data_IF_169261917598
#
_entry.id   IF_169261917598
#
_cell.length_a   1.000
_cell.length_b   1.000
_cell.length_c   1.000
_cell.angle_alpha   90.00
_cell.angle_beta   90.00
_cell.angle_gamma   90.00
#
_symmetry.space_group_name_H-M   'P 1'
#
loop_
_entity.id
_entity.type
_entity.pdbx_description
1 polymer ?
#
# COMPACT_ATOMS: atom_id res chain seq x y z
N UNK A 1 3.35 2.82 -3.66
CA UNK A 1 3.30 3.38 -2.13
C UNK A 1 2.81 2.93 -1.19
N UNK A 2 2.85 2.37 -0.14
CA UNK A 2 2.06 1.34 1.02
C UNK A 2 1.45 2.72 1.79
N UNK A 3 0.48 2.87 1.72
CA UNK A 3 -0.60 3.82 2.44
C UNK A 3 -0.95 3.53 3.86
N UNK A 4 -0.87 2.25 3.75
CA UNK A 4 -1.23 1.52 5.50
C UNK A 4 -1.24 0.03 5.10
N UNK A 5 -1.17 -0.42 6.28
CA UNK A 5 -1.27 -2.17 6.40
C UNK A 5 -2.08 -2.37 7.91
N UNK A 6 -3.30 -3.53 7.85
CA UNK A 6 -3.78 -3.30 8.73
C UNK A 6 -4.44 -5.33 8.94
N UNK A 7 -5.25 -5.36 9.83
CA UNK A 7 -5.42 -6.85 10.56
C UNK A 7 -6.95 -7.45 9.85
N UNK A 8 -7.73 -6.11 9.63
CA UNK A 8 -8.64 -5.58 9.26
C UNK A 8 -8.83 -5.11 7.98
N UNK A 9 -9.22 -5.75 6.97
CA UNK A 9 -9.34 -4.82 5.77
C UNK A 9 -10.85 -3.74 5.72
N UNK A 10 -11.94 -3.85 6.43
CA UNK A 10 -12.50 -2.60 6.52
C UNK A 10 -12.39 -1.63 7.42
N UNK A 11 -11.08 -1.44 8.02
CA UNK A 11 -10.78 -0.02 8.68
C UNK A 11 -10.12 0.92 7.96
N UNK A 12 -10.04 0.40 6.52
CA UNK A 12 -9.30 0.97 5.19
C UNK A 12 -10.47 2.20 4.49
N UNK A 13 -11.72 1.78 4.58
CA UNK A 13 -12.67 2.25 4.07
C UNK A 13 -12.56 4.02 3.84
N UNK A 14 -12.41 4.32 5.05
CA UNK A 14 -12.34 5.96 5.35
C UNK A 14 -11.16 6.48 4.19
N UNK A 15 -9.88 5.74 4.39
CA UNK A 15 -8.65 6.18 3.40
C UNK A 15 -8.54 5.86 2.36
N UNK A 16 -9.61 4.91 1.63
CA UNK A 16 -9.77 4.86 0.55
C UNK A 16 -11.07 5.44 -0.01
N UNK A 17 -11.78 6.24 0.50
CA UNK A 17 -12.93 7.54 0.15
C UNK A 17 -11.95 8.66 0.23
N UNK A 18 -11.20 8.75 1.15
CA UNK A 18 -10.15 10.23 1.45
C UNK A 18 -9.38 10.23 0.07
N UNK A 19 -9.04 8.80 -0.78
CA UNK A 19 -8.23 9.07 -2.15
C UNK A 19 -8.90 9.04 -3.23
N UNK A 20 -10.17 8.87 -2.87
CA UNK A 20 -11.04 9.04 -4.34
C UNK A 20 -10.95 9.85 -5.56
N UNK A 21 -10.60 11.16 -5.05
CA UNK A 21 -10.09 12.38 -6.08
C UNK A 21 -8.47 12.30 -6.37
N UNK A 22 -7.22 11.31 -6.21
CA UNK A 22 -6.20 11.53 -5.76
C UNK A 22 -5.65 10.45 -7.63
N UNK A 23 -4.86 10.65 -7.92
CA UNK A 23 -4.68 10.16 -9.19
C UNK A 23 -4.01 8.82 -8.75
N UNK A 24 -3.80 7.95 -9.86
CA UNK A 24 -3.61 6.20 -9.96
C UNK A 24 -4.40 6.15 -8.92
N UNK A 25 -4.03 4.25 -9.24
CA UNK A 25 -4.95 3.21 -8.83
C UNK A 25 -4.59 3.02 -7.19
N UNK A 26 -5.32 2.27 -6.76
CA UNK A 26 -5.54 1.90 -4.93
C UNK A 26 -5.65 0.17 -5.35
N UNK A 27 -4.28 -0.32 -4.78
CA UNK A 27 -4.34 -2.07 -4.50
C UNK A 27 -4.67 -2.40 -3.63
N UNK A 28 -5.71 -3.30 -3.14
CA UNK A 28 -5.74 -4.04 -1.92
C UNK A 28 -4.56 -5.44 -2.07
N UNK A 29 -3.48 -5.36 -0.92
CA UNK A 29 -2.70 -6.37 -1.36
C UNK A 29 -2.97 -7.82 0.09
N UNK A 30 -3.35 -8.91 0.02
CA UNK A 30 -3.17 -9.69 1.04
C UNK A 30 -2.22 -10.33 1.35
N UNK A 31 -1.55 -10.36 2.44
CA UNK A 31 -0.24 -10.81 2.92
C UNK A 31 -0.63 -11.89 3.86
N UNK A 32 -0.49 -13.38 3.53
CA UNK A 32 -0.28 -14.51 4.53
C UNK A 32 0.84 -14.58 5.14
N UNK A 33 0.79 -14.37 6.72
CA UNK A 33 1.60 -13.69 7.89
C UNK A 33 1.34 -15.14 8.82
N UNK A 34 2.65 -15.45 9.27
CA UNK A 34 2.48 -16.31 10.90
C UNK A 34 1.41 -16.09 12.09
N UNK A 35 1.69 -14.98 11.67
CA UNK A 35 0.80 -14.53 12.88
C UNK A 35 -0.88 -14.28 12.24
N UNK A 36 -1.04 -14.19 11.59
CA UNK A 36 -2.52 -13.96 10.64
C UNK A 36 -2.28 -13.23 9.20
N UNK A 37 -3.71 -13.00 8.92
CA UNK A 37 -3.41 -12.05 7.09
C UNK A 37 -3.21 -10.69 7.60
N UNK A 38 -2.71 -10.24 6.74
CA UNK A 38 -2.74 -8.60 6.58
C UNK A 38 -2.82 -8.00 5.57
N UNK A 39 -3.59 -6.63 5.37
CA UNK A 39 -3.59 -6.06 4.43
C UNK A 39 -2.60 -5.29 4.07
N UNK A 40 -2.67 -5.04 3.13
CA UNK A 40 -1.69 -3.68 2.67
C UNK A 40 -2.58 -2.69 1.29
N UNK A 41 -2.89 -1.98 2.29
CA UNK A 41 -3.54 -0.55 0.73
C UNK A 41 -2.32 -0.26 -0.08
N UNK A 42 -2.51 -0.06 -1.71
CA UNK A 42 -1.26 -0.03 -2.27
C UNK A 42 -1.79 1.31 -3.15
N UNK A 43 -0.64 2.25 -3.47
CA UNK A 43 -1.04 3.31 -4.36
C UNK A 43 -0.13 3.19 -5.26
N UNK A 44 -0.72 2.64 -6.63
CA UNK A 44 0.33 2.56 -7.62
C UNK A 44 -0.31 3.23 -9.06
N UNK A 45 -0.02 2.79 -10.44
CA UNK A 45 0.14 3.86 -11.22
C UNK A 45 1.17 4.87 -11.26
N UNK A 46 2.17 5.22 -10.91
CA UNK A 46 2.72 6.20 -10.62
C UNK A 46 4.15 5.73 -12.06
N UNK A 47 4.46 7.00 -13.25
CA UNK A 47 5.61 7.10 -14.08
C UNK A 47 6.65 6.17 -13.49
N UNK A 48 6.52 6.65 -12.42
CA UNK A 48 8.28 6.78 -11.61
C UNK A 48 8.70 7.07 -9.86
N UNK A 49 9.18 6.95 -9.34
CA UNK A 49 9.93 7.05 -7.99
C UNK A 49 9.50 7.86 -7.96
N UNK A 50 9.92 8.91 -8.62
CA UNK A 50 9.73 10.53 -8.24
C UNK A 50 8.07 11.31 -8.17
N UNK A 51 7.94 10.75 -9.66
CA UNK A 51 6.38 11.10 -9.05
C UNK A 51 5.59 9.93 -8.04
N UNK A 52 5.83 9.28 -7.81
CA UNK A 52 4.93 8.48 -6.54
C UNK A 52 5.34 9.59 -5.16
N UNK A 53 6.83 9.84 -5.39
CA UNK A 53 7.40 10.88 -4.01
C UNK A 53 6.60 12.10 -3.61
N UNK A 54 6.28 12.78 -4.95
CA UNK A 54 5.89 13.75 -5.65
C UNK A 54 4.18 13.83 -4.88
N UNK A 55 3.65 12.69 -5.52
CA UNK A 55 2.28 12.79 -5.01
C UNK A 55 2.22 12.06 -3.57
N UNK A 56 3.05 11.66 -3.19
CA UNK A 56 3.15 11.35 -1.66
C UNK A 56 2.82 12.48 -0.55
N UNK A 57 3.80 13.59 -1.10
CA UNK A 57 3.10 15.01 -0.55
C UNK A 57 2.12 15.57 -0.54
N UNK A 58 1.43 14.95 -1.01
CA UNK A 58 -0.44 15.62 -1.24
C UNK A 58 -1.34 14.90 -0.49
N UNK A 59 -0.73 13.41 0.30
CA UNK A 59 -1.67 12.32 0.92
C UNK A 59 -2.05 13.40 1.84
N UNK A 60 -3.79 13.06 1.98
CA UNK A 60 -4.58 13.94 3.34
C UNK A 60 -3.94 13.41 4.15
N UNK A 61 -3.96 14.43 5.74
CA UNK A 61 -3.70 13.89 6.79
C UNK A 61 -5.07 13.51 7.76
N UNK A 62 -5.05 12.12 7.07
CA UNK A 62 -6.36 11.31 8.17
C UNK A 62 -5.78 9.67 8.62
N UNK A 63 -6.41 9.59 10.08
CA UNK A 63 -6.62 8.68 10.77
C UNK A 63 -5.90 7.43 10.00
N UNK A 64 -5.04 6.98 10.32
CA UNK A 64 -4.81 5.09 9.77
C UNK A 64 -3.92 5.43 8.56
N UNK A 65 -3.52 6.68 7.86
CA UNK A 65 -2.14 6.56 6.96
C UNK A 65 -1.25 6.01 8.00
N UNK A 66 -0.32 4.99 7.34
CA UNK A 66 0.89 4.73 8.15
C UNK A 66 1.79 4.53 6.56
N UNK A 67 1.85 5.94 6.22
CA UNK A 67 2.06 5.79 4.84
C UNK A 67 4.06 5.85 4.82
N UNK A 68 4.06 4.53 4.12
CA UNK A 68 5.87 4.20 4.00
C UNK A 68 6.73 4.44 2.50
N UNK A 69 8.05 4.32 2.35
CA UNK A 69 8.38 5.24 1.30
C UNK A 69 7.72 4.55 0.31
N UNK A 70 7.74 5.05 -1.01
CA UNK A 70 7.63 4.45 -2.30
C UNK A 70 8.64 3.41 -2.56
N UNK A 71 8.09 2.02 -3.08
CA UNK A 71 8.97 1.01 -3.33
C UNK A 71 8.35 0.91 -4.72
N UNK A 72 9.68 0.09 -5.69
CA UNK A 72 9.05 -0.22 -7.08
C UNK A 72 8.17 -1.65 -6.60
N UNK A 73 6.65 -1.80 -7.55
CA UNK A 73 6.09 -2.78 -7.41
C UNK A 73 6.91 -4.16 -7.11
N UNK A 74 8.07 -4.28 -8.61
CA UNK A 74 8.91 -5.51 -8.85
C UNK A 74 9.54 -6.24 -7.88
N UNK A 75 10.09 -5.24 -6.83
CA UNK A 75 11.01 -5.78 -5.44
C UNK A 75 9.70 -6.22 -4.28
N UNK A 76 8.41 -5.57 -4.56
CA UNK A 76 7.50 -6.36 -3.77
C UNK A 76 6.87 -7.37 -3.85
N UNK A 77 7.00 -8.01 -4.97
CA UNK A 77 6.56 -9.32 -5.48
C UNK A 77 7.88 -9.99 -5.37
N UNK A 78 8.92 -9.85 -5.48
CA UNK A 78 9.77 -10.39 -5.43
C UNK A 78 10.13 -11.28 -3.83
N UNK A 79 9.67 -10.13 -2.90
CA UNK A 79 9.98 -10.28 -1.38
C UNK A 79 8.67 -11.05 -1.09
N UNK A 80 7.34 -11.26 -1.43
CA UNK A 80 6.60 -12.06 -1.33
C UNK A 80 7.06 -13.50 -1.84
N UNK A 81 7.37 -13.15 -3.19
CA UNK A 81 7.36 -14.70 -3.44
C UNK A 81 8.53 -15.16 -2.95
N UNK A 82 9.81 -14.79 -2.22
CA UNK A 82 10.64 -15.16 -1.01
C UNK A 82 10.39 -15.54 0.06
N UNK A 83 9.06 -14.86 0.43
CA UNK A 83 8.62 -15.74 1.62
C UNK A 83 7.74 -17.11 1.49
N UNK A 84 6.91 -16.83 0.36
CA UNK A 84 6.44 -18.04 0.51
C UNK A 84 6.88 -19.38 -0.05
N UNK A 85 8.46 -19.23 -0.09
CA UNK A 85 9.37 -20.28 -0.53
C UNK A 85 10.14 -20.80 0.67
N UNK A 86 10.20 -20.19 2.04
CA UNK A 86 10.72 -20.19 3.20
C UNK A 86 10.19 -21.09 3.88
N UNK A 87 10.62 -22.06 3.92
CA UNK A 87 10.28 -23.58 4.45
C UNK A 87 9.67 -23.88 6.41
#
# INVERSE_FOLDING_TARGET
VVLASVRDPATLDALIAAMSDKPGALYLLKLGMPDGDWYSLCWTEFDDVEAARAARVELPDVAGLSSGWPRRIGLLQAEIAKRATSP
#
